data_IF_129052079631
#
_entry.id   IF_129052079631
#
_cell.length_a   1.000
_cell.length_b   1.000
_cell.length_c   1.000
_cell.angle_alpha   90.00
_cell.angle_beta   90.00
_cell.angle_gamma   90.00
#
_symmetry.space_group_name_H-M   'P 1'
#
loop_
_entity.id
_entity.type
_entity.pdbx_description
1 polymer ?
#
# COMPACT_ATOMS: atom_id res chain seq x y z
N UNK A 1 -11.79 -39.59 2.20
CA UNK A 1 -10.89 -38.04 1.84
C UNK A 1 -11.27 -37.35 3.04
N UNK A 2 -10.17 -37.33 3.56
CA UNK A 2 -10.30 -36.70 4.77
C UNK A 2 -9.77 -35.41 3.76
N UNK A 3 -9.96 -34.21 4.47
CA UNK A 3 -9.27 -32.76 3.79
C UNK A 3 -7.90 -32.75 4.72
N UNK A 4 -6.62 -32.25 3.42
CA UNK A 4 -5.56 -31.75 4.23
C UNK A 4 -5.92 -30.24 4.89
N UNK A 5 -6.36 -30.13 5.68
CA UNK A 5 -5.63 -29.12 6.60
C UNK A 5 -4.62 -29.07 6.02
N UNK A 6 -4.01 -28.32 5.04
CA UNK A 6 -2.62 -27.37 4.88
C UNK A 6 -2.69 -26.66 6.70
N UNK A 7 -2.01 -27.34 7.72
CA UNK A 7 -1.70 -26.85 8.80
C UNK A 7 -0.86 -25.73 8.54
N UNK A 8 -0.89 -25.02 7.95
CA UNK A 8 0.07 -23.41 8.09
C UNK A 8 0.55 -23.12 9.25
N UNK A 9 1.50 -23.55 9.36
CA UNK A 9 2.12 -24.02 10.51
C UNK A 9 2.44 -22.38 11.34
N UNK A 10 1.14 -21.45 11.72
CA UNK A 10 0.91 -19.99 12.66
C UNK A 10 1.95 -19.37 12.38
N UNK A 11 2.27 -19.91 13.21
CA UNK A 11 4.02 -19.09 13.91
C UNK A 11 5.09 -18.63 13.25
N UNK A 12 5.48 -19.79 11.82
CA UNK A 12 5.67 -19.32 10.85
C UNK A 12 5.44 -18.22 9.93
N UNK A 13 4.74 -18.56 9.78
CA UNK A 13 3.47 -17.24 8.97
C UNK A 13 3.77 -15.80 9.28
N UNK A 14 3.64 -15.78 10.95
CA UNK A 14 3.35 -14.59 10.94
C UNK A 14 4.95 -14.15 11.35
N UNK A 15 6.26 -14.74 11.49
CA UNK A 15 7.49 -14.36 11.48
C UNK A 15 7.62 -14.13 9.95
N UNK A 16 7.03 -15.01 8.47
CA UNK A 16 6.87 -14.76 7.33
C UNK A 16 6.88 -12.90 7.33
N UNK A 17 5.60 -13.03 7.29
CA UNK A 17 4.98 -12.05 7.27
C UNK A 17 5.39 -10.52 7.83
N UNK A 18 5.89 -10.60 9.29
CA UNK A 18 6.75 -9.28 9.77
C UNK A 18 7.58 -9.29 8.94
N UNK A 19 8.86 -10.32 8.67
CA UNK A 19 9.93 -9.87 7.79
C UNK A 19 9.63 -9.33 6.70
N UNK A 20 8.97 -9.96 5.71
CA UNK A 20 8.40 -9.43 4.75
C UNK A 20 7.82 -7.81 4.74
N UNK A 21 6.90 -7.85 5.72
CA UNK A 21 6.45 -6.35 6.42
C UNK A 21 7.70 -5.15 6.15
N UNK A 22 8.64 -5.76 6.98
CA UNK A 22 10.32 -5.03 7.37
C UNK A 22 10.68 -4.87 6.12
N UNK A 23 11.09 -5.73 5.44
CA UNK A 23 12.09 -5.58 4.39
C UNK A 23 11.35 -4.68 2.94
N UNK A 24 10.01 -4.68 3.10
CA UNK A 24 9.31 -3.44 2.22
C UNK A 24 9.18 -1.84 3.09
N UNK A 25 9.26 -1.80 4.16
CA UNK A 25 9.46 -0.53 5.19
C UNK A 25 10.47 -0.10 4.82
N UNK A 26 11.98 -0.72 4.41
CA UNK A 26 13.01 -0.51 4.00
C UNK A 26 13.17 0.05 2.91
N UNK A 27 12.17 -1.14 1.81
CA UNK A 27 12.11 -0.34 0.53
C UNK A 27 11.80 0.77 0.52
N UNK A 28 10.44 1.23 1.25
CA UNK A 28 9.95 2.12 0.93
C UNK A 28 10.45 3.61 1.60
N UNK A 29 11.05 3.55 2.71
CA UNK A 29 12.01 4.20 3.50
C UNK A 29 13.16 4.69 2.42
N UNK A 30 13.94 3.65 1.70
CA UNK A 30 14.91 4.11 1.15
C UNK A 30 14.04 4.95 -0.56
N UNK A 31 13.07 4.96 -0.94
CA UNK A 31 11.91 5.14 -1.86
C UNK A 31 11.73 6.47 -1.47
N UNK A 32 11.37 6.86 -0.31
CA UNK A 32 11.46 8.47 0.22
C UNK A 32 12.65 9.07 0.49
N UNK A 33 13.68 8.64 0.61
CA UNK A 33 15.24 9.03 0.51
C UNK A 33 15.44 9.46 -0.62
N UNK A 34 15.38 9.09 -1.68
CA UNK A 34 15.19 8.75 -3.28
C UNK A 34 14.44 10.37 -3.57
N UNK A 35 13.39 10.02 -3.59
CA UNK A 35 12.16 10.77 -3.74
C UNK A 35 12.47 12.38 -2.89
N UNK A 36 13.07 12.48 -2.23
CA UNK A 36 12.97 13.40 -1.14
C UNK A 36 14.78 14.23 -1.24
N UNK A 37 15.92 13.16 -1.75
CA UNK A 37 17.15 14.08 -1.94
C UNK A 37 17.73 14.09 -2.95
N UNK A 38 17.34 12.92 -4.01
CA UNK A 38 17.44 12.71 -5.18
C UNK A 38 16.73 13.38 -5.97
N UNK A 39 15.51 13.15 -6.37
CA UNK A 39 14.89 13.24 -7.68
C UNK A 39 14.75 15.23 -8.40
N UNK A 40 14.71 15.47 -6.88
CA UNK A 40 14.71 17.30 -7.11
C UNK A 40 16.02 17.58 -8.10
N UNK A 41 17.27 17.04 -7.84
CA UNK A 41 18.39 17.40 -8.41
C UNK A 41 18.58 16.64 -9.78
N UNK A 42 17.70 15.85 -9.93
CA UNK A 42 17.93 15.15 -11.58
C UNK A 42 16.83 15.70 -12.41
N UNK A 43 15.44 15.76 -11.89
CA UNK A 43 14.53 16.55 -13.10
C UNK A 43 13.91 17.50 -13.00
N UNK A 44 14.96 18.53 -12.28
CA UNK A 44 15.02 19.69 -12.26
C UNK A 44 12.95 20.23 -11.94
N UNK A 45 13.14 19.37 -10.94
CA UNK A 45 11.01 19.86 -10.31
C UNK A 45 9.96 19.35 -11.17
N UNK A 46 10.36 18.41 -12.66
CA UNK A 46 9.35 18.22 -13.45
C UNK A 46 8.53 17.24 -12.36
N UNK A 47 7.29 17.25 -12.79
CA UNK A 47 6.21 16.86 -11.71
C UNK A 47 5.79 15.46 -12.02
N UNK A 48 5.99 14.80 -13.15
CA UNK A 48 4.99 14.04 -13.55
C UNK A 48 5.56 12.57 -12.81
N UNK A 49 7.32 12.53 -13.22
CA UNK A 49 8.03 11.56 -12.39
C UNK A 49 8.13 11.55 -11.16
N UNK A 50 7.76 12.28 -10.28
CA UNK A 50 8.20 12.43 -8.91
C UNK A 50 6.83 12.14 -8.52
N UNK A 51 5.34 12.53 -9.00
CA UNK A 51 4.32 12.14 -8.26
C UNK A 51 4.21 10.63 -8.88
N UNK A 52 4.31 9.61 -10.04
CA UNK A 52 4.59 8.36 -10.16
C UNK A 52 5.77 7.72 -9.15
N UNK A 53 7.19 8.29 -8.40
CA UNK A 53 7.90 7.81 -7.51
C UNK A 53 7.05 8.09 -6.01
N UNK A 54 6.38 8.98 -5.69
CA UNK A 54 6.15 8.90 -4.82
C UNK A 54 4.59 8.03 -4.53
N UNK A 55 4.04 7.51 -5.63
CA UNK A 55 2.99 7.20 -5.68
C UNK A 55 3.32 5.64 -5.56
N UNK A 56 4.42 5.36 -5.42
CA UNK A 56 5.35 3.67 -5.93
C UNK A 56 5.63 3.67 -4.62
N UNK A 57 5.89 4.59 -3.88
CA UNK A 57 6.76 5.08 -2.34
C UNK A 57 5.61 4.57 -1.28
N UNK A 58 4.58 5.33 -1.71
CA UNK A 58 3.09 4.88 -0.89
C UNK A 58 2.64 3.38 -1.01
N UNK A 59 2.71 3.04 -1.95
CA UNK A 59 2.23 1.60 -1.96
C UNK A 59 2.83 0.45 -1.47
N UNK A 60 4.73 1.35 -1.09
CA UNK A 60 5.33 -0.04 -0.49
C UNK A 60 5.22 0.67 0.83
N UNK A 61 4.65 1.50 1.47
CA UNK A 61 4.54 1.86 2.67
C UNK A 61 3.04 0.95 3.31
N UNK A 62 2.09 1.08 2.55
CA UNK A 62 0.97 0.48 2.30
C UNK A 62 0.63 -1.02 2.14
N UNK A 63 1.80 -1.84 1.46
CA UNK A 63 1.99 -3.27 1.45
C UNK A 63 2.74 -3.19 3.20
N UNK A 64 3.77 -2.77 3.39
CA UNK A 64 4.55 -3.02 4.30
C UNK A 64 3.30 -3.05 5.66
N UNK A 65 2.76 -2.27 5.62
CA UNK A 65 2.01 -2.13 6.84
C UNK A 65 1.10 -2.90 6.96
N UNK A 66 0.29 -3.37 5.48
CA UNK A 66 -0.77 -4.60 5.63
C UNK A 66 -0.22 -5.80 5.72
N UNK A 67 1.26 -6.42 5.67
CA UNK A 67 1.73 -7.68 6.37
C UNK A 67 2.60 -7.68 7.37
N UNK A 68 2.55 -6.90 8.40
CA UNK A 68 2.70 -6.56 9.74
C UNK A 68 1.53 -6.46 10.46
N UNK A 69 0.52 -5.77 9.90
CA UNK A 69 -0.88 -6.21 10.37
C UNK A 69 -1.93 -7.50 10.07
N UNK A 70 -1.06 -8.22 9.40
CA UNK A 70 -1.43 -9.49 8.78
C UNK A 70 -0.92 -10.63 9.96
N UNK A 71 0.61 -10.00 10.11
CA UNK A 71 1.59 -10.87 11.24
C UNK A 71 1.42 -10.85 12.58
N UNK A 72 0.70 -9.34 13.23
CA UNK A 72 -0.38 -9.62 14.22
C UNK A 72 -1.49 -10.35 14.79
N UNK A 73 -2.20 -10.13 13.29
CA UNK A 73 -3.54 -11.08 13.33
C UNK A 73 -3.32 -12.79 13.72
N UNK A 74 -1.61 -12.83 12.90
CA UNK A 74 -1.51 -14.26 12.84
C UNK A 74 -0.99 -15.10 14.25
N UNK A 75 -0.46 -13.74 14.60
CA UNK A 75 0.26 -14.29 15.99
C UNK A 75 -0.94 -14.25 17.19
N UNK A 76 -2.01 -13.71 17.03
CA UNK A 76 -2.80 -13.91 18.15
C UNK A 76 -3.58 -14.63 18.70
N UNK A 77 -3.57 -16.06 17.42
CA UNK A 77 -3.86 -17.36 17.59
C UNK A 77 -5.54 -17.31 17.20
N UNK A 78 -6.33 -16.27 17.20
CA UNK A 78 -7.23 -16.19 16.42
C UNK A 78 -7.44 -16.58 15.09
N UNK A 79 -8.25 -17.21 14.18
CA UNK A 79 -8.30 -17.53 13.38
C UNK A 79 -8.16 -16.75 12.25
N UNK A 80 -7.18 -16.13 11.56
CA UNK A 80 -7.63 -15.54 10.34
C UNK A 80 -8.66 -15.29 9.15
N UNK A 81 -9.78 -15.19 9.26
CA UNK A 81 -11.27 -15.72 8.37
C UNK A 81 -10.50 -14.81 7.06
N UNK A 82 -11.17 -15.45 6.04
CA UNK A 82 -11.07 -14.89 4.29
C UNK A 82 -11.48 -13.66 4.68
N UNK A 83 -12.58 -13.02 4.91
CA UNK A 83 -13.10 -12.16 5.60
C UNK A 83 -12.43 -10.98 6.22
N UNK A 84 -11.46 -10.88 7.47
CA UNK A 84 -10.83 -10.54 7.84
C UNK A 84 -9.38 -10.18 6.54
N UNK A 85 -9.05 -10.94 5.68
CA UNK A 85 -7.74 -11.10 4.64
C UNK A 85 -8.21 -10.29 3.55
N UNK A 86 -9.38 -10.08 3.40
CA UNK A 86 -10.29 -9.28 2.89
C UNK A 86 -10.27 -8.08 2.98
N UNK A 87 -10.83 -7.91 4.39
CA UNK A 87 -10.52 -6.16 4.71
C UNK A 87 -9.64 -5.61 5.01
N UNK A 88 -8.14 -6.51 5.30
CA UNK A 88 -7.07 -6.41 4.94
C UNK A 88 -6.46 -5.58 3.67
N UNK A 89 -6.67 -6.72 2.98
CA UNK A 89 -6.69 -6.50 1.61
C UNK A 89 -7.65 -4.93 0.73
N UNK A 90 -8.56 -4.96 1.12
CA UNK A 90 -9.01 -3.92 0.80
C UNK A 90 -8.67 -2.21 1.25
N UNK A 91 -7.90 -2.70 1.92
CA UNK A 91 -6.80 -1.44 2.47
C UNK A 91 -5.65 -0.99 1.35
N UNK A 92 -5.15 -2.26 0.58
CA UNK A 92 -3.84 -1.80 -0.05
C UNK A 92 -4.59 -1.85 -1.42
N UNK A 93 -5.50 -0.79 -1.98
CA UNK A 93 -6.23 -0.50 -3.45
C UNK A 93 -5.25 -0.61 -4.47
N UNK A 94 -4.88 -1.63 -4.72
CA UNK A 94 -4.33 -1.38 -6.29
C UNK A 94 -4.72 -0.16 -7.18
N UNK A 95 -5.85 0.12 -7.27
CA UNK A 95 -6.64 0.38 -8.02
C UNK A 95 -6.73 1.75 -8.32
N UNK A 96 -6.21 2.56 -7.06
CA UNK A 96 -5.59 4.07 -6.63
C UNK A 96 -4.08 3.85 -7.31
N UNK A 97 -3.25 3.18 -7.47
CA UNK A 97 -1.87 3.12 -7.53
C UNK A 97 -2.02 3.35 -9.04
N UNK A 98 -3.19 2.55 -9.62
CA UNK A 98 -3.02 2.33 -11.10
C UNK A 98 -3.89 3.79 -11.60
N UNK A 99 -4.65 4.27 -10.42
CA UNK A 99 -5.26 5.59 -10.94
C UNK A 99 -3.91 7.14 -11.15
N UNK A 100 -3.25 6.29 -9.67
CA UNK A 100 -2.00 7.55 -9.74
C UNK A 100 -1.30 7.29 -10.73
N UNK A 101 -0.77 6.45 -10.94
CA UNK A 101 0.63 5.85 -12.11
C UNK A 101 -0.19 7.04 -13.75
N UNK A 102 -1.50 6.51 -13.82
CA UNK A 102 -1.99 6.73 -15.29
C UNK A 102 -2.41 8.57 -14.88
N UNK A 103 -1.64 9.23 -14.00
CA UNK A 103 -2.38 10.76 -13.70
C UNK A 103 -3.84 10.86 -13.58
N UNK A 104 -4.70 10.14 -13.35
CA UNK A 104 -6.19 10.00 -13.10
C UNK A 104 -6.32 10.12 -11.87
N UNK A 105 -6.74 11.64 -11.53
CA UNK A 105 -7.13 12.11 -9.91
C UNK A 105 -8.60 10.77 -10.13
N UNK A 106 -8.51 10.38 -8.99
CA UNK A 106 -9.37 9.84 -8.58
C UNK A 106 -10.77 11.05 -8.30
N UNK A 107 -12.42 10.73 -8.97
CA UNK A 107 -13.52 11.35 -9.80
C UNK A 107 -13.47 12.13 -8.52
N UNK A 108 -13.29 13.60 -8.04
CA UNK A 108 -13.75 13.64 -6.98
C UNK A 108 -14.93 14.02 -6.97
N UNK A 109 -16.07 12.81 -6.49
CA UNK A 109 -17.45 12.82 -6.08
C UNK A 109 -17.73 14.18 -5.58
N UNK A 110 -18.01 14.71 -6.05
CA UNK A 110 -18.96 16.26 -5.82
C UNK A 110 -18.36 17.78 -5.84
N UNK A 111 -17.92 17.96 -7.22
CA UNK A 111 -18.43 19.72 -7.78
C UNK A 111 -19.76 19.63 -8.80
N UNK A 112 -20.88 19.85 -8.18
CA UNK A 112 -21.50 20.24 -9.03
C UNK A 112 -21.23 21.01 -9.87
N UNK A 113 -21.63 21.33 -11.18
CA UNK A 113 -20.99 21.83 -12.63
C UNK A 113 -22.01 23.27 -12.71
N UNK A 114 -21.56 24.19 -11.69
CA UNK A 114 -22.69 25.74 -12.38
C UNK A 114 -22.53 26.53 -10.62
N UNK A 115 -21.59 26.69 -10.38
CA UNK A 115 -22.00 28.16 -9.17
C UNK A 115 -20.27 28.95 -9.30
N UNK A 116 -20.63 29.73 -10.71
CA UNK A 116 -19.49 30.93 -11.14
C UNK A 116 -19.69 32.11 -9.89
N UNK A 117 -18.73 31.98 -8.44
CA UNK A 117 -19.21 33.33 -7.86
C UNK A 117 -17.75 34.49 -8.24
N UNK A 118 -18.74 35.17 -9.12
CA UNK A 118 -17.98 36.63 -9.14
C UNK A 118 -17.93 37.19 -8.10
N UNK A 119 -16.51 37.72 -7.30
CA UNK A 119 -16.20 38.95 -6.61
C UNK A 119 -14.86 39.10 -6.98
#
# INVERSE_FOLDING_TARGET
MTPLEFAVDRPNLAVVLARLGSELADWAACSRHIENAVLPRLTGGGGADVQQFDALTQHLEQMSGFLLRLSAAADDGAGLTTDDIGRLAATISLSRLADRLTGREPASEGTKPGEVELW
#
